data_IF_560699439467
#
_entry.id   IF_560699439467
#
_cell.length_a   1.000
_cell.length_b   1.000
_cell.length_c   1.000
_cell.angle_alpha   90.00
_cell.angle_beta   90.00
_cell.angle_gamma   90.00
#
_symmetry.space_group_name_H-M   'P 1'
#
loop_
_entity.id
_entity.type
_entity.pdbx_description
1 polymer ?
#
# COMPACT_ATOMS: atom_id res chain seq x y z
N UNK A 1 -6.19 -11.23 4.99
CA UNK A 1 -4.88 -10.04 4.69
C UNK A 1 -5.91 -9.15 4.28
N UNK A 2 -5.79 -7.57 4.53
CA UNK A 2 -5.93 -6.63 3.94
C UNK A 2 -5.24 -6.07 3.20
N UNK A 3 -5.45 -5.33 2.04
CA UNK A 3 -4.22 -4.91 0.81
C UNK A 3 -4.85 -3.43 0.69
N UNK A 4 -3.50 -2.19 1.01
CA UNK A 4 -3.62 -1.05 1.11
C UNK A 4 -2.83 -0.47 0.10
N UNK A 5 -3.37 -0.13 -1.09
CA UNK A 5 -2.25 0.32 -2.04
C UNK A 5 -2.32 2.27 -1.53
N UNK A 6 -0.86 2.38 -2.52
CA UNK A 6 -0.68 3.93 -1.93
C UNK A 6 -0.50 3.85 0.01
N UNK A 7 0.14 2.53 0.55
CA UNK A 7 0.27 2.51 1.71
C UNK A 7 1.10 3.39 2.30
N UNK A 8 2.40 3.62 1.96
CA UNK A 8 3.68 4.37 2.22
C UNK A 8 3.72 6.23 2.22
N UNK A 9 1.99 6.36 1.26
CA UNK A 9 1.93 7.63 1.11
C UNK A 9 0.73 8.20 2.88
N UNK A 10 0.22 9.18 2.03
CA UNK A 10 -0.55 10.22 3.35
C UNK A 10 -1.62 9.56 3.73
N UNK A 11 -2.51 9.56 3.15
CA UNK A 11 -3.83 8.56 3.55
C UNK A 11 -3.96 6.91 3.87
N UNK A 12 -3.04 6.25 3.07
CA UNK A 12 -3.08 4.99 3.04
C UNK A 12 -1.99 4.68 4.48
N UNK A 13 -0.79 5.13 4.72
CA UNK A 13 -0.29 4.89 5.96
C UNK A 13 -0.98 5.30 7.49
N UNK A 14 -1.78 6.34 7.27
CA UNK A 14 -3.12 6.58 8.35
C UNK A 14 -4.62 5.25 8.40
N UNK A 15 -4.77 4.60 7.37
CA UNK A 15 -5.24 3.75 7.14
C UNK A 15 -4.57 2.68 7.98
N UNK A 16 -3.40 2.25 7.52
CA UNK A 16 -2.20 0.69 8.26
C UNK A 16 -2.45 1.16 9.27
N UNK A 17 -2.50 2.55 10.29
CA UNK A 17 -2.08 3.14 11.65
C UNK A 17 -3.42 2.60 12.09
N UNK A 18 -4.82 3.11 11.70
CA UNK A 18 -5.81 2.72 11.90
C UNK A 18 -6.50 1.40 12.20
N UNK A 19 -5.70 0.50 11.25
CA UNK A 19 -5.97 -1.09 11.36
C UNK A 19 -4.87 -1.49 12.15
N UNK A 20 -4.08 -1.03 12.73
CA UNK A 20 -3.06 -1.74 13.70
C UNK A 20 -3.74 -0.95 14.92
N UNK A 21 -4.14 0.16 15.21
CA UNK A 21 -4.71 0.49 16.23
C UNK A 21 -6.01 -0.34 16.77
N UNK A 22 -6.45 -1.21 15.78
CA UNK A 22 -7.57 -1.88 15.80
C UNK A 22 -6.83 -3.73 16.00
N UNK A 23 -6.01 -3.77 16.37
CA UNK A 23 -5.00 -4.73 16.05
C UNK A 23 -4.66 -5.50 14.81
N UNK A 24 -5.38 -4.99 13.82
CA UNK A 24 -4.42 -5.60 12.62
C UNK A 24 -3.49 -5.50 12.11
N UNK A 25 -2.83 -6.26 11.87
CA UNK A 25 -1.69 -6.50 11.27
C UNK A 25 -1.14 -7.44 10.01
N UNK A 26 -2.06 -8.34 9.53
CA UNK A 26 -2.43 -9.07 8.71
C UNK A 26 -2.44 -7.86 7.14
N UNK A 27 -1.57 -7.05 6.80
CA UNK A 27 -1.82 -5.99 5.93
C UNK A 27 -0.38 -6.42 5.27
N UNK A 28 -0.76 -5.71 3.52
CA UNK A 28 0.13 -5.86 2.34
C UNK A 28 -0.06 -4.65 2.11
N UNK A 29 1.01 -4.34 2.10
CA UNK A 29 1.45 -2.12 1.74
C UNK A 29 1.70 -2.47 0.37
N UNK A 30 1.53 -2.04 -0.76
CA UNK A 30 1.58 -1.81 -2.19
C UNK A 30 1.66 -0.31 -2.60
N UNK A 31 3.01 0.18 -2.76
CA UNK A 31 3.36 1.53 -3.01
C UNK A 31 4.36 1.39 -4.22
N UNK A 32 5.03 2.68 -4.33
CA UNK A 32 6.21 3.19 -4.75
C UNK A 32 7.05 3.65 -3.95
N UNK A 33 8.21 2.99 -3.58
CA UNK A 33 9.10 3.33 -2.74
C UNK A 33 10.71 3.81 -3.35
N UNK A 34 10.36 4.34 -4.79
CA UNK A 34 11.12 4.96 -5.80
C UNK A 34 12.02 6.37 -4.81
N UNK A 35 11.05 6.80 -3.98
CA UNK A 35 11.41 7.52 -2.88
C UNK A 35 11.43 6.84 -1.74
N UNK A 36 12.53 6.80 -1.51
CA UNK A 36 12.75 6.10 -0.10
C UNK A 36 12.63 7.12 1.41
N UNK A 37 12.35 8.27 0.83
CA UNK A 37 11.91 9.27 2.05
C UNK A 37 10.35 8.73 2.70
N UNK A 38 9.63 7.93 1.87
CA UNK A 38 8.60 7.47 2.36
C UNK A 38 8.43 6.64 2.98
N UNK A 39 9.75 5.55 3.54
CA UNK A 39 9.74 4.51 4.80
C UNK A 39 9.26 5.13 6.08
N UNK A 40 9.48 6.57 6.40
CA UNK A 40 9.31 7.23 7.72
C UNK A 40 7.64 6.73 7.91
N UNK A 41 7.03 6.81 6.94
CA UNK A 41 5.48 6.68 7.20
C UNK A 41 4.96 5.70 7.71
N UNK A 42 5.74 4.31 7.48
CA UNK A 42 5.33 3.07 7.73
C UNK A 42 6.37 2.19 9.03
N UNK A 43 7.18 2.89 9.57
CA UNK A 43 8.82 2.69 10.40
C UNK A 43 8.40 2.65 11.54
N UNK A 44 6.77 2.90 12.25
CA UNK A 44 6.22 2.54 13.20
C UNK A 44 4.94 2.14 13.01
N UNK A 45 4.69 1.24 12.05
CA UNK A 45 3.35 0.18 11.99
C UNK A 45 4.14 -1.10 11.56
N UNK A 46 2.86 -2.01 12.18
CA UNK A 46 3.38 -3.43 11.69
C UNK A 46 2.13 -3.77 10.37
N UNK A 47 3.00 -4.34 9.76
CA UNK A 47 2.65 -4.86 8.10
C UNK A 47 2.72 -6.29 8.13
N UNK A 48 2.67 -7.09 7.24
CA UNK A 48 2.56 -8.47 7.01
C UNK A 48 3.81 -7.96 6.02
N UNK A 49 3.52 -7.39 4.68
CA UNK A 49 4.41 -7.50 3.98
C UNK A 49 4.49 -6.27 2.61
N UNK A 50 5.32 -6.36 1.97
CA UNK A 50 5.22 -4.81 1.32
C UNK A 50 5.89 -5.16 -0.38
N UNK A 51 5.16 -4.74 -1.54
CA UNK A 51 5.19 -5.07 -2.65
C UNK A 51 4.94 -3.97 -3.68
N UNK A 52 6.28 -3.51 -4.76
CA UNK A 52 5.97 -2.48 -5.91
C UNK A 52 4.48 -2.45 -6.26
N UNK A 53 4.14 -1.07 -6.86
CA UNK A 53 2.71 -1.21 -7.29
C UNK A 53 3.14 -1.43 -9.06
N UNK A 54 4.38 -1.60 -9.52
CA UNK A 54 4.35 -2.57 -11.09
C UNK A 54 3.89 -4.02 -10.76
N UNK A 55 4.79 -4.54 -9.95
CA UNK A 55 4.78 -5.95 -9.74
C UNK A 55 3.48 -6.51 -9.11
N UNK A 56 2.46 -5.12 -8.05
CA UNK A 56 1.34 -6.03 -7.87
C UNK A 56 0.39 -5.87 -9.42
N UNK A 57 0.62 -4.70 -10.07
CA UNK A 57 -0.32 -4.65 -11.57
C UNK A 57 0.18 -6.15 -12.01
N UNK A 58 1.32 -6.42 -12.29
CA UNK A 58 1.56 -7.54 -12.99
C UNK A 58 0.36 -9.19 -12.74
N UNK A 59 0.81 -8.96 -11.16
CA UNK A 59 0.12 -10.01 -10.54
C UNK A 59 -1.08 -10.11 -10.63
N UNK A 60 -1.94 -8.70 -10.46
CA UNK A 60 -3.12 -8.64 -11.01
C UNK A 60 -3.67 -9.06 -11.96
N UNK A 61 -2.82 -8.48 -13.21
CA UNK A 61 -3.34 -8.84 -14.49
C UNK A 61 -3.62 -10.18 -15.15
N UNK A 62 -2.22 -10.82 -14.14
CA UNK A 62 -2.33 -12.35 -14.83
C UNK A 62 -2.83 -12.88 -13.71
N UNK A 63 -3.89 -12.42 -13.33
CA UNK A 63 -4.84 -13.37 -12.38
C UNK A 63 -4.09 -13.91 -11.15
N UNK A 64 -3.04 -13.67 -10.26
CA UNK A 64 -2.72 -14.66 -9.51
C UNK A 64 -3.25 -14.30 -8.25
N UNK A 65 -3.79 -15.16 -7.25
CA UNK A 65 -3.82 -15.27 -6.03
C UNK A 65 -3.38 -14.68 -5.21
N UNK A 66 -3.78 -13.37 -3.96
CA UNK A 66 -2.64 -13.12 -3.08
C UNK A 66 -2.95 -13.80 -1.95
N UNK A 67 -4.01 -14.70 -2.24
CA UNK A 67 -4.16 -15.65 -0.41
C UNK A 67 -5.72 -15.08 -0.17
N UNK A 68 -5.72 -15.20 0.92
CA UNK A 68 -7.07 -14.77 1.59
C UNK A 68 -7.59 -13.32 1.88
N UNK A 69 -8.10 -12.99 0.88
CA UNK A 69 -8.25 -10.82 0.77
C UNK A 69 -9.16 -10.49 1.20
N UNK A 70 -9.37 -10.17 2.71
CA UNK A 70 -10.53 -9.46 3.17
C UNK A 70 -11.16 -8.61 2.47
N UNK A 71 -10.66 -7.28 2.39
CA UNK A 71 -10.69 -6.17 1.84
C UNK A 71 -9.47 -5.32 1.28
N UNK A 72 -9.50 -4.26 -0.04
CA UNK A 72 -8.74 -3.32 -0.64
C UNK A 72 -9.09 -1.91 -0.65
N UNK A 73 -8.20 -1.01 0.50
CA UNK A 73 -8.34 0.25 0.01
C UNK A 73 -7.68 0.48 -1.21
N UNK A 74 -7.61 1.41 -1.86
CA UNK A 74 -6.86 1.72 -2.94
C UNK A 74 -6.80 3.24 -2.76
N UNK A 75 -5.77 3.96 -2.42
CA UNK A 75 -5.47 5.19 -2.22
C UNK A 75 -4.19 5.38 -2.58
N UNK A 76 -3.95 4.69 -3.74
CA UNK A 76 -2.19 4.88 -4.57
C UNK A 76 -2.74 5.48 -5.76
N UNK A 77 -2.36 6.64 -6.08
CA UNK A 77 -2.41 7.03 -7.43
C UNK A 77 -0.87 8.11 -7.28
N UNK A 78 -1.51 9.18 -8.72
CA UNK A 78 -0.67 9.99 -8.71
C UNK A 78 -1.25 11.35 -8.76
N UNK A 79 -1.13 11.64 -7.17
CA UNK A 79 -2.03 12.94 -6.75
C UNK A 79 -1.80 14.30 -6.85
N UNK A 80 -0.50 14.73 -7.71
CA UNK A 80 -0.20 15.95 -7.77
C UNK A 80 -0.80 16.34 -9.18
N UNK A 81 -1.80 17.51 -8.92
CA UNK A 81 -2.51 18.55 -9.68
C UNK A 81 -1.52 19.56 -10.69
N UNK A 82 -0.14 19.55 -10.57
CA UNK A 82 0.49 20.24 -11.52
C UNK A 82 1.21 19.27 -12.21
N UNK A 83 1.53 17.85 -11.92
CA UNK A 83 2.46 17.17 -12.87
C UNK A 83 1.98 16.53 -14.29
N UNK A 84 3.08 16.72 -15.00
CA UNK A 84 3.54 16.52 -15.70
C UNK A 84 3.09 14.99 -16.36
N UNK A 85 2.65 13.96 -16.79
CA UNK A 85 2.27 12.93 -16.93
C UNK A 85 3.60 12.32 -17.63
N UNK A 86 4.72 11.32 -16.71
CA UNK A 86 5.52 10.49 -17.55
C UNK A 86 4.88 9.18 -17.82
#
# INVERSE_FOLDING_TARGET
>A
MIIVTGGAGFIGSNIVKALNDKGITDILVVDNLKDGTKFVNLVDLDITDYMDKEDFLIQIMAGEELGDIEAVFHEGACSSTTGVGR
#
